data_IF_614655706470
#
_entry.id   IF_614655706470
#
_cell.length_a   1.000
_cell.length_b   1.000
_cell.length_c   1.000
_cell.angle_alpha   90.00
_cell.angle_beta   90.00
_cell.angle_gamma   90.00
#
_symmetry.space_group_name_H-M   'P 1'
#
loop_
_entity.id
_entity.type
_entity.pdbx_description
1 polymer ?
#
# COMPACT_ATOMS: atom_id res chain seq x y z
N UNK A 1 -12.79 12.15 15.01
CA UNK A 1 -13.23 10.93 13.97
C UNK A 1 -12.01 9.60 14.53
N UNK A 2 -12.03 9.67 15.57
CA UNK A 2 -11.31 8.50 16.13
C UNK A 2 -12.19 7.01 15.83
N UNK A 3 -12.17 6.18 15.70
CA UNK A 3 -12.84 4.54 15.78
C UNK A 3 -13.37 4.87 14.33
N UNK A 4 -13.25 6.12 13.48
CA UNK A 4 -13.98 6.28 12.16
C UNK A 4 -13.01 4.79 11.38
N UNK A 5 -13.92 3.70 10.63
CA UNK A 5 -13.29 2.54 9.54
C UNK A 5 -13.43 3.32 8.56
N UNK A 6 -12.51 3.29 7.82
CA UNK A 6 -11.97 3.36 6.14
C UNK A 6 -12.59 2.52 5.38
N UNK A 7 -13.31 3.26 4.29
CA UNK A 7 -14.19 1.64 3.54
C UNK A 7 -13.00 0.66 3.03
N UNK A 8 -12.82 -0.57 2.86
CA UNK A 8 -12.34 -1.36 2.27
C UNK A 8 -11.71 -1.18 0.77
N UNK A 9 -10.56 -1.78 0.61
CA UNK A 9 -10.26 -1.34 -0.75
C UNK A 9 -9.46 -2.85 -1.38
N UNK A 10 -10.21 -3.55 -2.68
CA UNK A 10 -9.34 -4.64 -2.69
C UNK A 10 -8.71 -4.57 -4.62
N UNK A 11 -7.13 -4.36 -4.22
CA UNK A 11 -6.34 -4.10 -5.88
C UNK A 11 -6.38 -5.11 -6.22
N UNK A 12 -6.94 -5.98 -7.41
CA UNK A 12 -6.40 -7.15 -8.42
C UNK A 12 -4.75 -6.79 -8.63
N UNK A 13 -3.82 -7.59 -8.25
CA UNK A 13 -2.92 -7.68 -8.44
C UNK A 13 -2.05 -8.68 -10.32
N UNK A 14 -1.91 -7.50 -11.02
CA UNK A 14 -1.76 -8.46 -11.98
C UNK A 14 0.05 -7.68 -12.58
N UNK A 15 0.39 -8.88 -13.86
CA UNK A 15 1.89 -8.19 -13.88
C UNK A 15 2.38 -6.92 -14.46
N UNK A 16 1.35 -6.18 -15.07
CA UNK A 16 1.05 -4.97 -15.26
C UNK A 16 1.52 -3.47 -13.95
N UNK A 17 0.42 -4.27 -12.96
CA UNK A 17 0.57 -3.45 -11.49
C UNK A 17 1.93 -3.45 -11.18
N UNK A 18 2.13 -4.52 -11.44
CA UNK A 18 3.66 -4.91 -10.51
C UNK A 18 4.94 -4.14 -11.12
N UNK A 19 5.17 -4.53 -12.49
CA UNK A 19 5.80 -3.64 -13.68
C UNK A 19 5.68 -2.28 -13.99
N UNK A 20 4.23 -2.05 -14.10
CA UNK A 20 4.26 -0.41 -14.14
C UNK A 20 4.28 0.76 -12.72
N UNK A 21 4.28 0.24 -11.56
CA UNK A 21 4.93 0.75 -10.61
C UNK A 21 6.07 0.66 -10.12
N UNK A 22 6.63 -0.40 -10.58
CA UNK A 22 8.34 -0.30 -10.44
C UNK A 22 8.59 0.72 -11.25
N UNK A 23 8.60 0.83 -12.93
CA UNK A 23 8.81 1.33 -13.75
C UNK A 23 8.65 3.34 -12.83
N UNK A 24 7.37 3.48 -12.58
CA UNK A 24 6.78 4.78 -12.11
C UNK A 24 8.10 5.39 -11.17
N UNK A 25 8.51 4.15 -10.28
CA UNK A 25 8.94 4.61 -8.81
C UNK A 25 10.68 4.31 -9.59
N UNK A 26 11.03 4.09 -10.54
CA UNK A 26 12.39 4.09 -11.32
C UNK A 26 12.94 2.74 -10.30
N UNK A 27 12.45 1.37 -10.06
CA UNK A 27 12.83 0.39 -9.48
C UNK A 27 12.83 -0.47 -11.13
N UNK A 28 14.55 -0.83 -10.96
CA UNK A 28 14.61 -1.59 -12.70
C UNK A 28 14.89 -2.83 -11.63
N UNK A 29 14.72 -3.53 -11.39
CA UNK A 29 15.43 -4.69 -10.44
C UNK A 29 15.07 -5.73 -10.73
N UNK A 30 15.20 -6.89 -11.61
CA UNK A 30 14.81 -7.85 -11.96
C UNK A 30 13.88 -8.83 -11.26
N UNK A 31 13.74 -8.61 -10.19
CA UNK A 31 12.46 -9.33 -9.35
C UNK A 31 11.43 -8.88 -9.25
N UNK A 32 11.03 -7.19 -9.94
CA UNK A 32 10.06 -6.69 -10.32
C UNK A 32 9.45 -6.69 -12.01
N UNK A 33 10.18 -6.97 -12.39
CA UNK A 33 10.26 -7.54 -13.93
C UNK A 33 10.06 -8.74 -14.74
N UNK A 34 10.94 -9.65 -14.24
CA UNK A 34 10.92 -10.67 -14.64
C UNK A 34 10.91 -11.86 -13.92
N UNK A 35 9.78 -12.70 -14.14
CA UNK A 35 9.67 -13.52 -13.86
C UNK A 35 10.64 -15.16 -13.78
N UNK A 36 11.57 -15.04 -14.47
CA UNK A 36 12.19 -16.26 -14.64
C UNK A 36 13.71 -15.56 -13.85
N UNK A 37 13.95 -14.61 -13.55
CA UNK A 37 14.55 -13.56 -13.07
C UNK A 37 14.37 -13.85 -11.75
N UNK A 38 12.89 -13.57 -11.32
CA UNK A 38 12.85 -13.60 -9.97
C UNK A 38 12.97 -15.03 -9.42
N UNK A 39 12.34 -15.99 -9.97
CA UNK A 39 13.02 -17.26 -9.83
C UNK A 39 14.23 -17.94 -9.18
N UNK A 40 15.11 -17.03 -10.03
CA UNK A 40 16.63 -17.51 -9.63
C UNK A 40 17.08 -17.11 -8.99
N UNK A 41 16.25 -16.10 -8.08
CA UNK A 41 16.40 -15.24 -6.93
C UNK A 41 15.61 -15.40 -5.58
N UNK A 42 15.30 -16.71 -5.89
CA UNK A 42 14.13 -17.40 -4.80
C UNK A 42 12.82 -17.28 -4.68
N UNK A 43 12.30 -15.74 -5.37
CA UNK A 43 10.72 -15.82 -5.04
C UNK A 43 10.23 -16.71 -6.28
N UNK A 44 8.68 -16.43 -5.75
CA UNK A 44 7.74 -17.37 -6.60
C UNK A 44 7.55 -16.98 -7.96
N UNK A 45 7.40 -15.73 -8.19
CA UNK A 45 7.40 -14.79 -9.41
C UNK A 45 7.53 -13.52 -8.87
N UNK A 46 7.38 -12.11 -10.07
CA UNK A 46 7.78 -11.43 -9.59
C UNK A 46 6.73 -11.01 -8.43
N UNK A 47 7.17 -9.38 -7.94
CA UNK A 47 6.50 -8.62 -6.53
C UNK A 47 6.27 -7.24 -6.47
N UNK A 48 5.46 -7.03 -5.98
CA UNK A 48 5.88 -5.12 -5.80
C UNK A 48 6.06 -4.78 -5.18
N UNK A 49 7.40 -3.46 -5.49
CA UNK A 49 8.23 -3.05 -4.74
C UNK A 49 7.72 -1.92 -3.35
N UNK A 50 8.80 -1.56 -2.23
CA UNK A 50 8.12 -1.14 -1.22
C UNK A 50 8.02 0.62 -1.64
N UNK A 51 8.42 0.93 -3.07
CA UNK A 51 7.90 2.36 -3.08
C UNK A 51 6.59 2.31 -3.74
N UNK A 52 6.30 1.37 -4.63
CA UNK A 52 4.82 1.14 -4.82
C UNK A 52 3.63 0.82 -3.75
N UNK A 53 3.82 0.09 -2.95
CA UNK A 53 3.45 -0.27 -1.89
C UNK A 53 3.24 0.98 -0.87
N UNK A 54 3.86 1.98 -0.79
CA UNK A 54 4.27 2.76 -0.07
C UNK A 54 3.18 3.97 -0.67
N UNK A 55 3.32 4.26 -2.05
CA UNK A 55 2.55 4.69 -2.70
C UNK A 55 0.65 4.27 -2.57
N UNK A 56 0.71 2.93 -2.76
CA UNK A 56 -0.70 2.53 -2.13
C UNK A 56 -1.38 2.89 -1.40
N UNK A 57 -0.45 2.91 -0.41
CA UNK A 57 -0.90 2.88 1.07
C UNK A 57 -1.52 4.63 1.21
N UNK A 58 -0.93 5.17 0.42
CA UNK A 58 -1.02 6.83 0.92
C UNK A 58 -2.03 7.26 -0.39
N UNK A 59 -2.65 6.84 -1.39
CA UNK A 59 -3.78 6.48 -2.30
C UNK A 59 -5.05 6.31 -1.36
N UNK A 60 -4.60 4.82 -1.21
CA UNK A 60 -5.81 4.19 -0.49
C UNK A 60 -6.21 5.43 0.68
N UNK A 61 -5.44 6.31 1.50
CA UNK A 61 -5.88 6.97 2.74
C UNK A 61 -6.43 8.17 1.93
N UNK A 62 -5.42 8.78 0.84
CA UNK A 62 -5.83 9.85 0.48
C UNK A 62 -7.42 9.85 -0.55
N UNK A 63 -7.79 8.60 -0.94
CA UNK A 63 -8.83 8.51 -1.54
C UNK A 63 -10.23 8.74 -0.54
N UNK A 64 -9.62 8.08 0.21
CA UNK A 64 -10.56 8.25 1.52
C UNK A 64 -10.86 9.84 2.49
N UNK A 65 -9.51 10.11 2.48
CA UNK A 65 -9.77 11.49 3.04
C UNK A 65 -10.06 12.76 2.00
N UNK A 66 -9.85 12.60 1.41
CA UNK A 66 -10.77 14.00 0.05
C UNK A 66 -11.68 14.24 0.03
N UNK A 67 -12.73 13.39 0.71
CA UNK A 67 -14.19 13.21 0.96
C UNK A 67 -14.42 13.47 2.33
N UNK A 68 -13.79 12.62 3.30
CA UNK A 68 -14.04 13.03 4.92
C UNK A 68 -13.44 14.05 5.58
N UNK A 69 -12.34 13.67 5.47
CA UNK A 69 -11.22 15.79 5.68
C UNK A 69 -11.82 16.62 4.83
N UNK A 70 -11.53 16.60 3.65
CA UNK A 70 -11.08 17.85 2.37
C UNK A 70 -9.99 17.13 1.37
N UNK A 71 -10.26 18.47 0.83
CA UNK A 71 -8.68 17.73 -0.37
C UNK A 71 -7.80 18.86 -0.06
N UNK A 72 -7.76 19.28 0.85
CA UNK A 72 -6.68 20.21 1.11
C UNK A 72 -5.73 19.30 2.28
N UNK A 73 -6.18 18.42 2.41
CA UNK A 73 -5.37 17.50 3.28
C UNK A 73 -3.61 17.59 3.27
N UNK A 74 -2.92 17.12 3.97
CA UNK A 74 -1.49 17.04 3.91
C UNK A 74 -1.38 15.89 4.56
N UNK A 75 -0.63 14.52 3.71
CA UNK A 75 0.14 13.88 4.01
C UNK A 75 1.66 13.65 5.23
N UNK A 76 1.26 14.19 6.51
CA UNK A 76 2.72 14.34 7.01
C UNK A 76 3.69 13.18 7.45
N UNK A 77 3.14 12.34 7.77
CA UNK A 77 4.31 10.83 7.56
C UNK A 77 3.21 9.22 6.87
N UNK A 78 4.30 8.90 6.91
CA UNK A 78 3.81 7.03 6.35
C UNK A 78 5.20 6.53 6.63
N UNK A 79 4.63 6.07 7.93
CA UNK A 79 5.61 4.85 8.13
C UNK A 79 5.37 3.74 8.21
N UNK A 80 5.86 2.28 7.33
CA UNK A 80 5.45 1.41 6.99
C UNK A 80 6.61 -0.02 7.36
N UNK A 81 5.84 -1.21 7.51
CA UNK A 81 6.42 -2.54 6.97
C UNK A 81 6.09 -3.14 6.60
N UNK A 82 6.51 -3.85 5.70
CA UNK A 82 6.45 -5.05 4.74
C UNK A 82 6.53 -6.25 5.70
N UNK A 83 5.94 -7.25 5.39
CA UNK A 83 5.55 -8.86 5.30
C UNK A 83 5.38 -9.21 3.94
N UNK A 84 4.71 -10.73 4.07
CA UNK A 84 4.27 -11.26 3.22
C UNK A 84 4.61 -10.23 1.40
N UNK A 85 5.29 -11.09 0.50
CA UNK A 85 5.40 -10.45 -0.28
C UNK A 85 3.93 -10.48 -1.86
N UNK A 86 3.75 -9.44 -2.54
CA UNK A 86 2.56 -9.51 -3.25
C UNK A 86 2.99 -9.62 -4.44
N UNK A 87 2.51 -10.64 -5.19
CA UNK A 87 2.74 -11.38 -6.40
C UNK A 87 1.64 -11.33 -7.58
N UNK A 88 1.52 -11.08 -8.40
CA UNK A 88 0.85 -11.22 -9.96
C UNK A 88 -0.52 -12.16 -9.41
N UNK A 89 -1.68 -12.29 -10.03
CA UNK A 89 -2.45 -13.05 -9.43
C UNK A 89 -3.44 -12.72 -8.29
N UNK A 90 -2.86 -12.28 -7.50
CA UNK A 90 -3.45 -12.30 -5.79
C UNK A 90 -4.28 -10.76 -6.23
N UNK A 91 -5.28 -10.86 -4.59
CA UNK A 91 -5.63 -9.55 -4.77
C UNK A 91 -4.81 -9.09 -3.30
N UNK A 92 -4.85 -7.67 -3.58
CA UNK A 92 -4.27 -6.88 -2.01
C UNK A 92 -5.31 -5.91 -2.01
N UNK A 93 -5.60 -6.41 -0.22
CA UNK A 93 -6.78 -5.93 0.51
C UNK A 93 -6.27 -5.07 1.24
N UNK A 94 -6.94 -3.47 0.97
CA UNK A 94 -6.83 -2.86 2.14
C UNK A 94 -8.09 -2.51 2.93
N UNK A 95 -7.36 -2.43 4.39
CA UNK A 95 -8.26 -1.68 5.50
C UNK A 95 -7.49 -0.44 6.22
N UNK A 96 -8.08 0.18 7.05
CA UNK A 96 -8.11 1.28 8.07
C UNK A 96 -8.85 1.85 9.15
N UNK A 97 -8.50 2.56 10.08
CA UNK A 97 -8.87 3.00 10.68
C UNK A 97 -8.25 4.02 11.28
N UNK A 98 -9.17 5.22 11.90
CA UNK A 98 -8.49 6.29 12.64
C UNK A 98 -8.30 6.24 14.05
N UNK A 99 -6.92 6.00 14.74
CA UNK A 99 -6.90 5.62 15.72
C UNK A 99 -6.42 6.65 17.02
N UNK A 100 -6.40 8.23 16.40
CA UNK A 100 -6.08 9.23 16.70
C UNK A 100 -6.96 10.92 16.31
N UNK A 101 -7.31 11.39 16.52
CA UNK A 101 -7.35 12.85 16.21
C UNK A 101 -7.69 13.93 17.37
N UNK A 102 -6.64 14.36 16.96
CA UNK A 102 -5.55 15.68 18.63
C UNK A 102 -5.40 16.68 17.09
N UNK A 103 -6.06 17.90 17.80
CA UNK A 103 -5.67 19.40 17.21
C UNK A 103 -5.45 19.54 15.69
N UNK A 104 -6.52 18.69 14.76
CA UNK A 104 -6.15 18.98 13.91
C UNK A 104 -5.26 17.61 12.61
N UNK A 105 -5.09 16.61 13.83
CA UNK A 105 -4.17 15.85 13.15
C UNK A 105 -4.44 13.97 13.88
N UNK A 106 -4.74 13.68 12.03
CA UNK A 106 -5.69 12.15 12.14
C UNK A 106 -4.36 11.80 12.26
N UNK A 107 -4.32 10.26 12.74
CA UNK A 107 -3.22 9.24 12.81
C UNK A 107 -4.31 7.68 12.58
N UNK A 108 -3.91 7.41 11.18
CA UNK A 108 -4.58 6.04 10.26
C UNK A 108 -3.97 4.86 10.84
N UNK A 109 -4.15 4.19 11.15
CA UNK A 109 -3.66 2.67 10.84
C UNK A 109 -4.27 1.86 9.47
N UNK A 110 -3.34 1.39 8.64
CA UNK A 110 -3.34 0.61 7.49
C UNK A 110 -2.87 -0.76 7.93
N UNK A 111 -3.79 -1.93 6.98
CA UNK A 111 -2.98 -2.99 6.64
C UNK A 111 -3.49 -3.42 5.44
N UNK A 112 -2.87 -3.82 4.43
CA UNK A 112 -2.90 -4.81 3.53
C UNK A 112 -2.97 -5.89 3.54
N UNK A 113 -3.40 -6.75 3.16
CA UNK A 113 -3.33 -8.24 2.72
C UNK A 113 -3.41 -9.09 1.74
N UNK A 114 -2.97 -10.04 1.50
CA UNK A 114 -2.26 -10.82 0.62
C UNK A 114 -3.08 -12.61 1.01
N UNK A 115 -2.76 -13.05 -0.01
CA UNK A 115 -3.19 -14.67 0.30
C UNK A 115 -2.32 -15.02 1.50
N UNK A 116 -1.07 -14.49 1.36
CA UNK A 116 0.32 -15.10 2.04
C UNK A 116 0.33 -14.98 3.26
N UNK A 117 -0.69 -13.41 3.90
CA UNK A 117 -1.01 -12.72 5.00
C UNK A 117 -0.36 -11.37 4.65
N UNK A 118 -0.35 -10.70 5.97
CA UNK A 118 -0.43 -9.19 6.14
C UNK A 118 1.23 -8.97 4.73
N UNK A 119 1.03 -8.17 3.54
CA UNK A 119 1.92 -7.50 3.13
C UNK A 119 2.29 -6.39 3.30
N UNK A 120 1.66 -5.35 3.92
CA UNK A 120 2.20 -3.89 4.72
C UNK A 120 1.28 -3.79 6.05
N UNK A 121 1.84 -3.14 6.85
CA UNK A 121 1.45 -2.60 7.93
C UNK A 121 1.91 -1.18 8.36
N UNK A 122 0.96 -0.06 8.33
CA UNK A 122 1.63 1.00 8.14
C UNK A 122 0.66 2.17 8.88
N UNK A 123 1.16 3.19 9.63
CA UNK A 123 0.60 4.54 9.97
C UNK A 123 0.70 5.58 9.20
N UNK A 124 -0.26 6.18 8.66
CA UNK A 124 -0.20 7.47 8.06
C UNK A 124 -1.00 8.42 9.14
N UNK A 125 -0.35 9.74 9.02
CA UNK A 125 -0.61 11.34 9.76
C UNK A 125 -0.98 12.18 8.56
N UNK A 126 -2.14 12.55 8.52
CA UNK A 126 -2.66 13.71 8.14
C UNK A 126 -2.76 14.95 8.95
N UNK A 127 -2.43 15.69 8.27
CA UNK A 127 -2.64 17.38 9.46
C UNK A 127 -2.72 18.32 8.36
#
# INVERSE_FOLDING_TARGET
MKGTVLPAWELPITPTVVTSTAIATRDYQDVHHDRDLAQSHGSKDIFVNILSTTGLVQKYVGDWARDAVGPEFVVRSCALRLGAPAHPYDTLSFSGEVVDDADGVLTIDVVGKVSLGDHVTAQVVLG
#
